data_IF_288987747360
#
_entry.id   IF_288987747360
#
_cell.length_a   1.000
_cell.length_b   1.000
_cell.length_c   1.000
_cell.angle_alpha   90.00
_cell.angle_beta   90.00
_cell.angle_gamma   90.00
#
_symmetry.space_group_name_H-M   'P 1'
#
loop_
_entity.id
_entity.type
_entity.pdbx_description
1 polymer ?
#
# COMPACT_ATOMS: atom_id res chain seq x y z
N UNK A 1 -19.04 -12.09 11.04
CA UNK A 1 -18.80 -10.82 11.26
C UNK A 1 -17.75 -9.94 10.64
N UNK A 2 -18.42 -8.62 10.30
CA UNK A 2 -17.40 -8.20 9.40
C UNK A 2 -16.33 -7.27 9.86
N UNK A 3 -14.91 -7.47 9.64
CA UNK A 3 -13.86 -6.86 10.06
C UNK A 3 -13.61 -5.38 10.42
N UNK A 4 -12.81 -4.67 11.35
CA UNK A 4 -12.23 -3.34 10.62
C UNK A 4 -11.88 -3.30 9.39
N UNK A 5 -11.35 -3.55 8.93
CA UNK A 5 -11.01 -3.85 7.43
C UNK A 5 -12.08 -3.91 6.64
N UNK A 6 -12.94 -4.94 6.71
CA UNK A 6 -14.34 -4.52 5.92
C UNK A 6 -14.46 -3.45 5.33
N UNK A 7 -15.08 -2.89 6.76
CA UNK A 7 -15.62 -1.69 7.11
C UNK A 7 -15.06 -0.13 6.29
N UNK A 8 -13.81 -0.36 6.61
CA UNK A 8 -12.95 0.79 5.44
C UNK A 8 -12.56 0.30 4.52
N UNK A 9 -12.29 -0.55 3.96
CA UNK A 9 -12.62 -1.29 2.48
C UNK A 9 -14.22 -0.52 1.83
N UNK A 10 -14.99 -0.78 2.46
CA UNK A 10 -16.46 -0.28 1.67
C UNK A 10 -16.70 1.47 1.98
N UNK A 11 -16.16 2.06 2.86
CA UNK A 11 -16.12 3.52 2.97
C UNK A 11 -15.77 4.05 1.81
N UNK A 12 -14.46 3.43 1.67
CA UNK A 12 -13.37 4.02 0.50
C UNK A 12 -13.76 3.93 -0.79
N UNK A 13 -14.88 2.48 -0.68
CA UNK A 13 -15.50 2.63 -2.17
C UNK A 13 -17.01 3.21 -2.36
N UNK A 14 -17.51 3.63 -1.49
CA UNK A 14 -18.91 4.77 -1.22
C UNK A 14 -18.14 5.89 -1.42
N UNK A 15 -17.14 6.37 -0.94
CA UNK A 15 -16.23 7.79 -1.06
C UNK A 15 -15.65 8.20 -2.56
N UNK A 16 -14.80 6.86 -2.86
CA UNK A 16 -14.50 7.04 -4.09
C UNK A 16 -15.38 7.09 -5.53
N UNK A 17 -17.09 7.13 -5.16
CA UNK A 17 -17.92 6.76 -6.00
C UNK A 17 -17.83 5.83 -7.46
N UNK A 18 -17.03 4.37 -6.47
CA UNK A 18 -16.50 3.58 -7.79
C UNK A 18 -15.26 3.95 -8.77
N UNK A 19 -14.59 5.00 -8.49
CA UNK A 19 -13.47 5.22 -9.22
C UNK A 19 -12.00 4.69 -9.03
N UNK A 20 -11.74 4.44 -10.17
CA UNK A 20 -10.43 3.27 -10.51
C UNK A 20 -9.21 3.78 -11.65
N UNK A 21 -7.96 4.19 -10.87
CA UNK A 21 -7.25 3.83 -11.92
C UNK A 21 -7.22 3.13 -13.26
N UNK A 22 -6.70 3.31 -14.71
CA UNK A 22 -7.02 2.50 -15.60
C UNK A 22 -5.86 1.24 -15.21
N UNK A 23 -5.77 0.41 -14.75
CA UNK A 23 -5.31 -0.72 -14.57
C UNK A 23 -5.90 -1.56 -13.48
N UNK A 24 -5.92 -3.02 -14.05
CA UNK A 24 -6.54 -4.04 -13.50
C UNK A 24 -6.34 -4.08 -11.44
N UNK A 25 -7.22 -4.84 -10.89
CA UNK A 25 -6.81 -5.34 -9.46
C UNK A 25 -6.30 -6.33 -9.88
N UNK A 26 -4.81 -6.90 -9.04
CA UNK A 26 -3.83 -8.04 -9.15
C UNK A 26 -4.59 -8.83 -8.28
N UNK A 27 -4.50 -10.12 -9.80
CA UNK A 27 -5.26 -11.32 -8.79
C UNK A 27 -4.46 -12.19 -7.78
N UNK A 28 -4.73 -13.40 -7.47
CA UNK A 28 -3.51 -14.33 -6.56
C UNK A 28 -2.59 -14.65 -7.20
N UNK A 29 -2.28 -14.66 -8.45
CA UNK A 29 -0.91 -15.35 -9.27
C UNK A 29 -0.27 -14.04 -9.29
N UNK A 30 -0.48 -12.62 -9.61
CA UNK A 30 0.23 -11.67 -10.00
C UNK A 30 0.97 -11.36 -8.91
N UNK A 31 -0.11 -11.53 -7.70
CA UNK A 31 0.37 -10.69 -5.90
C UNK A 31 1.82 -11.45 -5.63
N UNK A 32 1.49 -13.20 -5.75
CA UNK A 32 2.48 -14.35 -5.68
C UNK A 32 3.83 -13.91 -6.34
N UNK A 33 3.62 -13.68 -7.34
CA UNK A 33 4.91 -13.03 -8.69
C UNK A 33 5.14 -12.00 -8.23
N UNK A 34 5.18 -10.92 -7.35
CA UNK A 34 5.45 -9.67 -6.65
C UNK A 34 6.35 -10.44 -4.89
N UNK A 35 5.68 -10.83 -4.29
CA UNK A 35 6.09 -12.00 -3.28
C UNK A 35 7.45 -12.30 -3.68
N UNK A 36 7.47 -13.24 -4.97
CA UNK A 36 8.74 -13.87 -5.11
C UNK A 36 9.81 -13.25 -5.86
N UNK A 37 9.30 -12.18 -6.26
CA UNK A 37 10.51 -11.09 -7.12
C UNK A 37 10.92 -10.28 -5.86
N UNK A 38 10.03 -10.18 -4.86
CA UNK A 38 11.02 -8.94 -3.99
C UNK A 38 11.39 -9.68 -2.33
N UNK A 39 11.12 -10.91 -2.28
CA UNK A 39 11.50 -11.98 -1.45
C UNK A 39 10.86 -11.82 0.13
N UNK A 40 9.37 -11.30 -0.21
CA UNK A 40 9.05 -11.06 1.10
C UNK A 40 7.33 -11.03 0.73
N UNK A 41 6.93 -12.42 1.98
CA UNK A 41 5.33 -12.60 2.03
C UNK A 41 4.79 -11.42 2.06
N UNK A 42 3.65 -11.03 1.47
CA UNK A 42 2.44 -10.17 2.24
C UNK A 42 1.82 -10.41 2.87
N UNK A 43 1.15 -9.43 3.69
CA UNK A 43 0.52 -9.82 5.15
C UNK A 43 -1.01 -9.96 4.32
N UNK A 44 -1.48 -10.89 4.71
CA UNK A 44 -3.20 -11.21 4.17
C UNK A 44 -4.24 -10.21 4.31
N UNK A 45 -4.15 -8.79 4.97
CA UNK A 45 -4.91 -7.86 5.35
C UNK A 45 -4.26 -7.00 3.41
N UNK A 46 -3.17 -6.92 3.23
CA UNK A 46 -2.42 -6.12 2.25
C UNK A 46 -2.73 -6.92 0.79
N UNK A 47 -2.79 -7.97 0.83
CA UNK A 47 -3.04 -8.63 -0.14
C UNK A 47 -5.22 -8.61 -0.88
N UNK A 48 -5.32 -8.75 0.35
CA UNK A 48 -7.43 -8.10 0.07
C UNK A 48 -7.61 -6.64 -0.14
N UNK A 49 -6.82 -5.62 0.68
CA UNK A 49 -6.58 -4.34 -0.04
C UNK A 49 -5.98 -3.98 -1.52
N UNK A 50 -5.21 -4.71 -1.98
CA UNK A 50 -4.68 -4.64 -3.21
C UNK A 50 -6.02 -5.34 -4.58
N UNK A 51 -6.36 -6.49 -3.99
CA UNK A 51 -7.57 -7.10 -4.84
C UNK A 51 -8.93 -6.05 -4.93
N UNK A 52 -9.24 -5.54 -3.39
CA UNK A 52 -10.12 -4.74 -3.64
C UNK A 52 -10.25 -3.77 -3.88
N UNK A 53 -9.35 -2.53 -3.67
CA UNK A 53 -9.48 -0.96 -3.73
C UNK A 53 -7.78 -0.20 -3.90
N UNK A 54 -7.03 -1.53 -4.33
CA UNK A 54 -5.38 -1.40 -5.00
C UNK A 54 -5.27 -0.57 -6.17
N UNK A 55 -6.61 -0.40 -6.53
CA UNK A 55 -6.78 0.57 -8.22
C UNK A 55 -7.87 1.70 -7.90
N UNK A 56 -8.30 1.55 -6.38
CA UNK A 56 -9.43 3.01 -5.80
C UNK A 56 -8.43 3.95 -6.33
N UNK A 57 -8.82 4.99 -6.88
CA UNK A 57 -8.37 6.70 -6.39
C UNK A 57 -9.48 7.18 -6.15
N UNK A 58 -8.47 8.34 -4.49
CA UNK A 58 -9.60 8.76 -3.80
C UNK A 58 -8.56 9.56 -2.92
N UNK A 59 -8.65 10.97 -3.24
CA UNK A 59 -7.30 12.03 -2.65
C UNK A 59 -6.55 12.17 -3.02
N UNK A 60 -5.68 12.10 -2.83
CA UNK A 60 -4.16 12.41 -3.01
C UNK A 60 -3.01 10.97 -2.23
N UNK A 61 -3.59 10.33 -1.76
CA UNK A 61 -3.06 8.77 -1.37
C UNK A 61 -3.49 7.71 -2.54
N UNK A 62 -2.36 6.98 -2.92
CA UNK A 62 -2.26 6.08 -4.14
C UNK A 62 -1.19 4.64 -3.40
N UNK A 63 -1.83 3.64 -3.81
CA UNK A 63 -1.07 2.40 -3.33
C UNK A 63 -0.44 2.66 -4.68
N UNK A 64 0.90 1.54 -4.21
CA UNK A 64 1.92 0.72 -5.06
C UNK A 64 1.22 0.21 -5.79
N UNK A 65 1.09 0.21 -7.30
CA UNK A 65 1.02 -0.58 -8.26
C UNK A 65 1.57 -1.74 -8.49
N UNK A 66 0.67 -3.27 -8.64
CA UNK A 66 1.20 -4.31 -8.92
C UNK A 66 0.48 -4.43 -10.32
N UNK A 67 1.75 -4.71 -11.17
CA UNK A 67 0.57 -4.63 -12.70
C UNK A 67 2.12 -5.54 -13.70
N UNK A 68 1.82 -5.89 -14.70
CA UNK A 68 2.66 -7.25 -15.62
C UNK A 68 3.23 -5.80 -16.21
N UNK A 69 2.84 -4.60 -16.54
CA UNK A 69 3.51 -3.57 -17.15
C UNK A 69 4.42 -2.93 -15.99
N UNK A 70 5.39 -3.10 -16.15
CA UNK A 70 6.60 -2.95 -15.29
C UNK A 70 7.25 -1.18 -15.59
N UNK A 71 6.92 -0.58 -16.24
CA UNK A 71 7.15 0.81 -16.56
C UNK A 71 5.09 1.60 -16.08
N UNK A 72 4.34 0.71 -15.02
CA UNK A 72 3.39 1.51 -15.36
C UNK A 72 3.88 2.31 -13.89
N UNK A 73 2.74 3.59 -13.85
CA UNK A 73 2.66 4.00 -12.84
C UNK A 73 2.94 3.92 -11.34
N UNK A 74 3.66 4.36 -10.59
CA UNK A 74 3.89 3.86 -9.17
C UNK A 74 4.04 2.30 -9.44
N UNK A 75 4.91 1.71 -9.97
CA UNK A 75 5.26 0.53 -10.38
C UNK A 75 5.61 -0.05 -8.60
N UNK A 76 5.46 -0.93 -7.98
CA UNK A 76 5.93 -1.52 -6.90
C UNK A 76 7.24 -2.04 -6.69
N UNK A 77 7.41 -2.27 -7.40
CA UNK A 77 9.33 -3.02 -7.62
C UNK A 77 10.11 -2.16 -7.66
N UNK A 78 10.22 -1.14 -8.47
CA UNK A 78 10.75 -0.08 -8.88
C UNK A 78 10.63 0.53 -7.85
N UNK A 79 9.48 1.13 -6.86
CA UNK A 79 9.94 1.84 -5.34
C UNK A 79 10.21 1.15 -4.21
N UNK A 80 9.91 0.12 -4.48
CA UNK A 80 10.68 -0.93 -3.58
C UNK A 80 12.50 -0.60 -3.17
N UNK A 81 12.89 -0.83 -4.71
CA UNK A 81 14.14 -0.66 -4.96
C UNK A 81 14.66 0.57 -4.14
N UNK A 82 13.86 1.65 -4.98
CA UNK A 82 14.53 3.01 -4.41
C UNK A 82 14.58 3.43 -3.17
N UNK A 83 13.29 2.77 -2.47
CA UNK A 83 13.38 3.24 -1.16
C UNK A 83 14.34 2.12 -0.77
N UNK A 84 14.66 0.76 -0.92
CA UNK A 84 15.79 0.36 -0.36
C UNK A 84 17.51 1.23 -0.11
N UNK A 85 17.41 1.84 -1.46
CA UNK A 85 18.33 2.45 -2.18
C UNK A 85 18.55 4.00 -0.66
N UNK A 86 17.41 4.65 -0.80
CA UNK A 86 17.68 5.34 0.01
C UNK A 86 17.69 5.14 1.65
N UNK A 87 17.91 3.76 2.14
CA UNK A 87 17.65 3.45 3.39
C UNK A 87 16.38 2.80 4.38
N UNK A 88 15.55 2.42 3.80
CA UNK A 88 14.63 2.12 4.11
C UNK A 88 14.97 0.38 4.84
N UNK A 89 14.41 -0.40 6.07
CA UNK A 89 14.81 -1.89 5.81
C UNK A 89 14.63 -2.15 5.32
N UNK A 90 15.30 -3.61 4.80
CA UNK A 90 14.96 -4.86 4.11
C UNK A 90 14.18 -5.06 4.35
N UNK A 91 13.56 -5.43 6.21
CA UNK A 91 12.23 -6.37 6.12
C UNK A 91 10.98 -5.33 6.03
N UNK A 92 11.13 -4.27 5.64
CA UNK A 92 9.62 -3.32 5.32
C UNK A 92 9.50 -3.21 4.55
N UNK A 93 8.38 -3.47 3.98
CA UNK A 93 7.14 -3.61 2.50
C UNK A 93 7.03 -2.21 2.13
N UNK A 94 7.70 -1.14 1.21
CA UNK A 94 6.60 0.49 0.60
C UNK A 94 5.37 -0.15 0.44
N UNK A 95 4.13 0.68 0.51
CA UNK A 95 3.14 0.07 0.17
C UNK A 95 2.65 1.30 -0.37
N UNK A 96 3.20 2.71 -0.18
CA UNK A 96 3.00 4.16 -0.77
C UNK A 96 3.77 5.16 -0.34
N UNK A 97 4.53 6.16 -1.73
CA UNK A 97 5.17 7.22 -1.77
C UNK A 97 4.32 8.12 -1.87
N UNK A 98 5.26 8.78 -0.48
CA UNK A 98 4.53 10.50 -0.65
C UNK A 98 6.15 11.22 -0.59
N UNK A 99 6.37 12.33 -1.67
CA UNK A 99 7.48 12.97 -1.74
C UNK A 99 8.65 12.20 -1.18
N UNK A 100 9.33 10.97 -1.47
CA UNK A 100 10.18 10.49 -1.17
C UNK A 100 10.47 9.83 0.05
N UNK A 101 9.23 10.00 0.86
CA UNK A 101 8.48 9.00 2.17
C UNK A 101 7.86 7.96 1.78
N UNK A 102 8.06 7.15 2.56
CA UNK A 102 6.93 5.99 2.63
C UNK A 102 6.16 5.95 3.82
N UNK A 103 4.98 5.04 3.03
CA UNK A 103 4.16 4.52 4.02
C UNK A 103 4.59 3.06 3.98
N UNK A 104 4.73 2.18 4.86
CA UNK A 104 5.61 1.00 5.04
C UNK A 104 4.75 -0.34 5.89
N UNK A 105 4.65 -1.20 5.28
CA UNK A 105 4.13 -2.13 6.38
C UNK A 105 5.34 -3.08 6.99
N UNK A 106 5.19 -2.87 8.25
CA UNK A 106 5.72 -3.86 9.00
C UNK A 106 5.76 -5.82 9.10
N UNK A 107 6.61 -6.36 9.17
CA UNK A 107 6.36 -7.94 9.64
C UNK A 107 5.26 -8.51 10.75
N UNK A 108 4.93 -7.42 11.22
CA UNK A 108 3.97 -7.60 12.66
C UNK A 108 2.67 -7.23 11.92
N UNK A 109 2.79 -6.49 10.68
CA UNK A 109 1.42 -5.81 10.30
C UNK A 109 1.26 -4.31 10.49
N UNK A 110 2.01 -3.65 11.51
CA UNK A 110 2.53 -2.53 11.22
C UNK A 110 2.40 -1.65 10.41
N UNK A 111 2.08 -0.34 10.38
CA UNK A 111 2.34 0.61 8.73
C UNK A 111 3.18 1.40 9.98
N UNK A 112 4.11 1.96 9.03
CA UNK A 112 5.38 3.19 9.69
C UNK A 112 5.35 4.40 8.36
N UNK A 113 5.35 5.47 9.16
CA UNK A 113 5.55 6.34 7.95
C UNK A 113 7.59 6.50 8.17
N UNK A 114 8.19 5.93 7.31
CA UNK A 114 9.64 6.19 6.93
C UNK A 114 9.80 7.76 6.40
N UNK A 115 10.86 8.34 6.94
CA UNK A 115 11.28 9.95 5.91
C UNK A 115 12.67 9.79 6.05
N UNK A 116 13.32 10.02 5.15
CA UNK A 116 14.67 10.00 4.96
C UNK A 116 15.70 10.57 5.94
N UNK A 117 14.90 11.78 7.15
CA UNK A 117 15.68 12.27 7.82
C UNK A 117 15.21 11.59 9.11
N UNK A 118 14.54 11.41 9.24
CA UNK A 118 14.14 9.77 10.52
C UNK A 118 13.28 11.05 11.37
N UNK A 119 12.46 12.05 10.56
CA UNK A 119 11.96 13.33 11.62
C UNK A 119 10.73 12.52 11.60
N UNK A 120 9.92 11.88 11.48
CA UNK A 120 8.68 11.18 11.99
C UNK A 120 8.70 9.57 12.70
N UNK A 121 8.10 9.70 14.13
CA UNK A 121 8.00 8.49 13.98
C UNK A 121 5.63 7.71 14.30
N UNK A 122 5.74 8.58 13.54
CA UNK A 122 4.33 7.82 12.95
C UNK A 122 3.91 6.87 12.86
N UNK A 123 3.07 6.06 13.15
CA UNK A 123 2.87 4.35 12.82
C UNK A 123 1.03 4.44 13.46
N UNK A 124 0.95 3.12 12.72
CA UNK A 124 -0.45 2.69 12.93
C UNK A 124 -0.65 1.44 13.11
N UNK A 125 -1.69 0.39 13.94
CA UNK A 125 -1.27 -0.47 13.83
C UNK A 125 -1.25 -1.57 13.66
N UNK A 126 -2.24 -1.21 12.14
CA UNK A 126 -2.80 -2.44 10.97
C UNK A 126 -3.26 -1.59 9.83
N UNK A 127 -3.30 -1.73 8.59
CA UNK A 127 -3.78 -1.67 7.46
C UNK A 127 -4.73 -0.83 7.29
N UNK A 128 -5.70 -1.20 8.17
CA UNK A 128 -7.06 -0.65 8.40
C UNK A 128 -7.26 0.67 8.99
N UNK A 129 -6.56 0.63 9.89
CA UNK A 129 -6.28 1.83 10.83
C UNK A 129 -5.81 3.04 9.80
N UNK A 130 -4.28 3.00 8.81
CA UNK A 130 -4.22 3.77 8.13
C UNK A 130 -4.73 3.97 6.85
N UNK A 131 -5.75 3.24 6.56
CA UNK A 131 -6.54 3.17 5.22
C UNK A 131 -7.76 4.54 5.53
N UNK A 132 -7.96 4.16 7.19
CA UNK A 132 -9.13 5.09 7.59
C UNK A 132 -8.33 6.53 8.11
N UNK A 133 -7.20 6.88 8.50
CA UNK A 133 -6.96 8.10 9.25
C UNK A 133 -5.98 8.74 8.15
N UNK A 134 -5.47 8.23 7.04
CA UNK A 134 -4.14 8.44 6.16
C UNK A 134 -5.35 8.56 4.92
N UNK A 135 -6.13 7.12 4.28
CA UNK A 135 -6.23 7.60 2.92
C UNK A 135 -7.92 8.27 3.02
N UNK A 136 -8.26 8.18 4.16
CA UNK A 136 -10.02 8.07 4.31
C UNK A 136 -9.75 9.80 4.25
N UNK A 137 -9.22 10.28 6.11
CA UNK A 137 -9.71 10.98 6.80
C UNK A 137 -8.53 12.34 6.20
N UNK A 138 -7.26 11.90 5.51
CA UNK A 138 -6.04 12.63 5.59
C UNK A 138 -6.38 13.83 4.37
N UNK A 139 -6.98 13.43 3.51
CA UNK A 139 -7.45 14.36 2.40
C UNK A 139 -8.53 15.66 2.28
#
# INVERSE_FOLDING_TARGET
MKTKLDHVIKEIKLLSNNEKMNVAAPDDGLIKQYEIELGVDFHDDYKKVLKEIGNVFYGTIELLTLSRDKNYYRELSSAVKDAKDMGVPDNWLPICEDNGSYYCILPNGEIRYWTPDGYSDESWPDIASWIKNVWIEGN
#
